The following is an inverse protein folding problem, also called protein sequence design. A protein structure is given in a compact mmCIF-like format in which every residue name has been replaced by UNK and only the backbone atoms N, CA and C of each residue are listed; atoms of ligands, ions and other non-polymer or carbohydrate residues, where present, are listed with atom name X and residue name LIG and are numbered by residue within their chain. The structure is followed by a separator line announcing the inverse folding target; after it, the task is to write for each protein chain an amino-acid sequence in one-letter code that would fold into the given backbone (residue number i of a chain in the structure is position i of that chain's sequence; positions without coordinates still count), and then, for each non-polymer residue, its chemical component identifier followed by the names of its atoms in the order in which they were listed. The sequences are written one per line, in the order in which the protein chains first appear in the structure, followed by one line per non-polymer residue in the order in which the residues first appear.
data_IF_560190037268
#
_entry.id   IF_560190037268
#
_cell.length_a   1.000
_cell.length_b   1.000
_cell.length_c   1.000
_cell.angle_alpha   90.00
_cell.angle_beta   90.00
_cell.angle_gamma   90.00
#
_symmetry.space_group_name_H-M   'P 1'
#
loop_
_entity.id
_entity.type
_entity.pdbx_description
1 polymer ?
#
# COMPACT_ATOMS: atom_id res chain seq x y z
N UNK A 1 -25.89 0.71 -6.35
CA UNK A 1 -25.70 2.27 -7.09
C UNK A 1 -25.49 3.10 -5.43
N UNK A 2 -24.36 3.30 -6.07
CA UNK A 2 -24.08 4.10 -4.85
C UNK A 2 -25.01 5.47 -4.30
N UNK A 3 -25.40 5.50 -3.37
CA UNK A 3 -26.42 6.11 -3.10
C UNK A 3 -26.20 7.68 -3.39
N UNK A 4 -27.16 8.68 -4.13
CA UNK A 4 -26.69 9.81 -4.92
C UNK A 4 -26.70 10.95 -3.52
N UNK A 5 -27.60 10.76 -2.53
CA UNK A 5 -27.57 11.50 -1.43
C UNK A 5 -26.48 11.07 -0.27
N UNK A 6 -25.12 10.56 -0.58
CA UNK A 6 -23.96 10.58 -0.25
C UNK A 6 -23.40 11.80 -0.19
N UNK A 7 -22.93 12.14 0.47
CA UNK A 7 -21.66 13.07 1.12
C UNK A 7 -20.58 13.60 0.18
N UNK A 8 -20.08 12.14 -0.39
CA UNK A 8 -19.15 11.91 -1.32
C UNK A 8 -19.47 12.53 -2.74
N UNK A 9 -20.56 12.35 -3.33
CA UNK A 9 -20.81 12.66 -4.63
C UNK A 9 -21.39 13.85 -5.16
N UNK A 10 -21.91 14.77 -3.71
CA UNK A 10 -21.77 16.32 -3.88
C UNK A 10 -20.10 16.81 -4.05
N UNK A 11 -19.17 16.15 -3.28
CA UNK A 11 -18.14 16.73 -3.38
C UNK A 11 -17.10 16.41 -4.58
N UNK A 12 -17.36 14.98 -5.51
CA UNK A 12 -16.85 15.11 -6.51
C UNK A 12 -17.26 16.32 -7.32
N UNK A 13 -18.42 16.40 -7.52
CA UNK A 13 -18.99 17.43 -9.22
C UNK A 13 -18.38 18.38 -8.94
N UNK A 14 -18.03 19.03 -7.81
CA UNK A 14 -17.36 20.49 -7.30
C UNK A 14 -16.01 20.22 -7.86
N UNK A 15 -15.00 19.29 -7.83
CA UNK A 15 -13.31 19.16 -8.53
C UNK A 15 -13.16 18.91 -10.13
N UNK A 16 -14.25 18.52 -10.57
CA UNK A 16 -14.20 17.94 -12.12
C UNK A 16 -14.88 19.68 -12.98
N UNK A 17 -14.05 20.57 -12.42
CA UNK A 17 -14.55 22.14 -13.13
C UNK A 17 -13.48 22.55 -13.47
N UNK A 18 -12.18 21.86 -13.58
CA UNK A 18 -10.46 22.45 -13.42
C UNK A 18 -9.72 22.18 -15.12
N UNK A 19 -9.57 22.62 -15.74
CA UNK A 19 -8.81 22.07 -16.88
C UNK A 19 -7.26 21.99 -16.82
N UNK A 20 -6.86 22.10 -15.51
CA UNK A 20 -5.80 21.89 -15.26
C UNK A 20 -5.33 19.88 -15.36
N UNK A 21 -6.66 19.42 -14.57
CA UNK A 21 -6.60 18.02 -14.50
C UNK A 21 -6.26 17.69 -15.99
N UNK A 22 -6.27 17.99 -17.42
CA UNK A 22 -6.52 17.23 -18.58
C UNK A 22 -4.96 17.32 -18.85
N UNK A 23 -3.89 18.33 -18.17
CA UNK A 23 -2.69 18.71 -19.31
C UNK A 23 -1.70 17.51 -18.33
N UNK A 24 -2.37 16.64 -17.37
CA UNK A 24 -1.03 15.91 -16.87
C UNK A 24 -1.60 14.16 -17.60
N UNK A 25 -2.37 14.13 -18.45
CA UNK A 25 -2.82 12.60 -18.89
C UNK A 25 -2.01 12.22 -19.97
N UNK A 26 -0.87 13.39 -20.61
CA UNK A 26 0.30 12.83 -21.60
C UNK A 26 1.44 11.87 -21.41
N UNK A 27 1.20 10.86 -20.95
CA UNK A 27 1.96 9.95 -20.55
C UNK A 27 1.38 9.22 -20.39
N UNK A 28 1.52 8.49 -21.53
CA UNK A 28 0.72 6.74 -21.79
C UNK A 28 1.45 5.66 -20.78
N UNK A 29 0.05 4.81 -20.67
CA UNK A 29 0.62 3.61 -20.10
C UNK A 29 1.83 2.50 -20.96
N UNK A 30 2.05 1.97 -20.33
CA UNK A 30 3.13 1.00 -20.81
C UNK A 30 2.50 -0.67 -20.25
N UNK A 31 2.02 -1.45 -20.70
CA UNK A 31 1.25 -2.80 -20.53
C UNK A 31 3.02 -3.76 -20.05
N UNK A 32 3.20 -3.52 -18.63
CA UNK A 32 4.34 -4.54 -17.99
C UNK A 32 4.12 -6.00 -18.22
N UNK A 33 4.08 -6.67 -19.37
CA UNK A 33 4.78 -8.52 -19.68
C UNK A 33 5.95 -8.43 -18.34
N UNK A 34 5.92 -9.12 -17.36
CA UNK A 34 7.27 -8.96 -16.86
C UNK A 34 7.90 -10.24 -16.73
N UNK A 35 8.71 -10.82 -17.30
CA UNK A 35 9.48 -12.17 -16.86
C UNK A 35 11.16 -11.93 -16.35
N UNK A 36 10.87 -11.92 -15.45
CA UNK A 36 12.14 -12.03 -14.89
C UNK A 36 11.53 -11.95 -13.31
N UNK A 37 12.87 -12.32 -11.75
CA UNK A 37 12.26 -12.26 -10.43
C UNK A 37 11.48 -11.31 -9.63
N UNK A 38 11.34 -10.24 -10.30
CA UNK A 38 10.48 -8.95 -9.98
C UNK A 38 8.69 -9.40 -9.78
N UNK A 39 8.58 -10.50 -11.32
CA UNK A 39 7.70 -10.61 -11.71
C UNK A 39 6.82 -11.74 -11.04
N UNK A 40 7.95 -12.28 -10.18
CA UNK A 40 7.27 -13.89 -9.91
C UNK A 40 5.87 -13.58 -8.41
N UNK A 41 6.60 -12.90 -7.83
CA UNK A 41 5.76 -12.50 -6.56
C UNK A 41 4.54 -11.29 -6.47
N UNK A 42 3.98 -11.15 -7.58
CA UNK A 42 2.97 -9.93 -7.75
C UNK A 42 1.68 -10.84 -7.36
N UNK A 43 0.76 -10.21 -6.39
CA UNK A 43 -0.30 -10.39 -5.85
C UNK A 43 -1.35 -10.17 -7.10
N UNK A 44 -2.32 -11.18 -7.66
CA UNK A 44 -3.07 -11.34 -8.97
C UNK A 44 -3.89 -12.11 -8.87
N UNK A 45 -4.87 -11.82 -9.79
CA UNK A 45 -6.34 -12.62 -10.00
C UNK A 45 -6.45 -12.84 -11.33
N UNK A 46 -6.96 -14.05 -11.59
CA UNK A 46 -7.43 -14.66 -12.87
C UNK A 46 -8.19 -13.60 -14.10
N UNK A 47 -7.76 -13.92 -15.19
CA UNK A 47 -9.13 -13.22 -16.12
C UNK A 47 -10.84 -13.37 -15.67
N UNK A 48 -11.44 -12.82 -15.32
CA UNK A 48 -13.06 -12.53 -15.39
C UNK A 48 -12.56 -12.00 -13.80
N UNK A 49 -12.12 -11.90 -12.77
CA UNK A 49 -12.52 -11.53 -11.82
C UNK A 49 -12.91 -9.87 -11.92
N UNK A 50 -13.94 -9.31 -11.54
CA UNK A 50 -14.49 -8.28 -11.50
C UNK A 50 -13.85 -6.98 -10.21
N UNK A 51 -13.97 -6.15 -11.04
CA UNK A 51 -13.40 -4.84 -10.08
C UNK A 51 -14.41 -4.05 -9.86
N UNK A 52 -14.28 -3.31 -8.66
CA UNK A 52 -15.33 -2.29 -8.68
C UNK A 52 -15.02 -0.45 -9.04
N UNK A 53 -15.37 -0.37 -10.03
CA UNK A 53 -14.90 1.12 -10.91
C UNK A 53 -15.97 2.13 -10.88
N UNK A 54 -15.77 3.25 -11.52
CA UNK A 54 -16.76 4.52 -10.90
C UNK A 54 -17.94 4.65 -12.12
N UNK A 55 -17.55 3.85 -13.11
CA UNK A 55 -18.34 3.06 -13.99
C UNK A 55 -19.09 1.73 -13.80
N UNK A 56 -18.98 1.01 -12.68
CA UNK A 56 -19.39 -0.33 -12.56
C UNK A 56 -18.21 -1.27 -12.52
N UNK A 57 -18.46 -2.26 -12.43
CA UNK A 57 -17.95 -4.07 -12.30
C UNK A 57 -17.36 -3.79 -13.83
N UNK A 58 -15.90 -4.06 -14.11
CA UNK A 58 -14.81 -4.24 -15.19
C UNK A 58 -14.12 -5.72 -14.77
N UNK A 59 -14.35 -6.63 -15.91
CA UNK A 59 -13.10 -7.51 -15.26
C UNK A 59 -11.77 -7.25 -15.36
N UNK A 60 -10.88 -7.71 -14.66
CA UNK A 60 -9.34 -7.54 -14.41
C UNK A 60 -8.45 -7.40 -15.68
N UNK A 61 -8.92 -8.23 -16.36
CA UNK A 61 -7.81 -8.17 -17.82
C UNK A 61 -8.49 -7.01 -18.73
N UNK A 62 -9.18 -6.41 -18.22
CA UNK A 62 -10.20 -5.58 -19.38
C UNK A 62 -9.54 -4.08 -18.75
N UNK A 63 -8.91 -3.81 -17.41
CA UNK A 63 -9.17 -2.67 -17.22
C UNK A 63 -7.64 -1.87 -18.01
N UNK A 64 -6.81 -0.51 -17.78
CA UNK A 64 -5.83 0.02 -18.50
C UNK A 64 -5.22 1.08 -17.63
N UNK A 65 -4.53 1.66 -17.90
CA UNK A 65 -3.92 3.11 -16.88
C UNK A 65 -4.69 3.93 -17.60
N UNK A 66 -5.10 5.17 -16.74
CA UNK A 66 -6.10 6.33 -16.86
C UNK A 66 -7.77 5.24 -16.53
N UNK A 67 -7.85 4.08 -16.27
CA UNK A 67 -9.39 3.72 -15.74
C UNK A 67 -8.97 4.01 -14.06
N UNK A 68 -10.53 4.07 -13.35
CA UNK A 68 -10.51 4.80 -12.70
C UNK A 68 -11.60 3.79 -11.79
N UNK A 69 -10.93 3.91 -10.77
CA UNK A 69 -11.08 2.64 -9.39
C UNK A 69 -11.68 3.16 -8.28
N UNK A 70 -12.55 2.27 -7.60
CA UNK A 70 -12.77 3.05 -6.19
C UNK A 70 -11.57 1.52 -5.42
N UNK A 71 -11.21 3.01 -4.02
CA UNK A 71 -9.81 2.32 -3.66
C UNK A 71 -10.27 3.04 -2.06
N UNK A 72 -9.72 2.08 -1.04
CA UNK A 72 -9.29 2.95 0.39
C UNK A 72 -8.90 2.70 0.99
N UNK A 73 -8.42 3.84 1.56
CA UNK A 73 -6.79 3.93 1.73
C UNK A 73 -6.87 3.33 3.32
N UNK A 74 -5.61 2.13 3.49
CA UNK A 74 -5.92 1.41 4.97
C UNK A 74 -5.54 2.23 5.82
N UNK A 75 -5.05 3.64 6.16
CA UNK A 75 -4.37 4.21 7.23
C UNK A 75 -5.80 4.94 7.70
N UNK A 76 -6.40 5.68 6.84
CA UNK A 76 -7.34 6.84 7.19
C UNK A 76 -8.68 6.58 7.17
N UNK A 77 -8.99 5.39 6.18
CA UNK A 77 -10.32 4.71 6.13
C UNK A 77 -10.91 5.15 4.92
N UNK A 78 -10.46 6.50 4.31
CA UNK A 78 -11.12 7.20 3.23
C UNK A 78 -11.45 6.61 2.02
N UNK A 79 -12.64 6.44 1.63
CA UNK A 79 -12.65 6.02 0.25
C UNK A 79 -12.66 7.01 -0.82
N UNK A 80 -11.77 7.10 -2.11
CA UNK A 80 -11.78 7.95 -3.18
C UNK A 80 -11.70 6.85 -4.27
N UNK A 81 -12.00 7.78 -5.10
CA UNK A 81 -11.74 7.27 -6.81
C UNK A 81 -10.20 7.64 -6.89
N UNK A 82 -9.68 6.42 -7.38
CA UNK A 82 -8.11 6.34 -7.70
C UNK A 82 -8.19 5.98 -9.12
N UNK A 83 -6.73 6.43 -9.76
CA UNK A 83 -6.43 6.50 -11.05
C UNK A 83 -5.53 4.94 -11.13
N UNK A 84 -6.17 4.01 -12.16
CA UNK A 84 -5.36 2.81 -12.23
C UNK A 84 -3.51 3.40 -13.23
N UNK A 85 -2.28 3.55 -12.32
CA UNK A 85 -1.29 3.85 -13.53
C UNK A 85 -0.96 2.95 -14.09
N UNK A 86 -0.29 1.87 -13.80
CA UNK A 86 -0.09 0.38 -14.38
C UNK A 86 -0.82 -1.04 -14.93
N UNK A 87 -0.72 -1.47 -15.70
CA UNK A 87 -1.60 -3.24 -15.65
C UNK A 87 -0.29 -4.13 -16.00
N UNK A 88 -0.58 -5.23 -14.80
CA UNK A 88 0.21 -6.22 -15.31
C UNK A 88 -0.19 -7.22 -15.44
N UNK A 89 0.37 -8.65 -16.36
CA UNK A 89 0.21 -9.57 -16.42
C UNK A 89 1.41 -10.81 -16.56
N UNK A 90 0.84 -11.82 -15.67
CA UNK A 90 2.24 -13.11 -15.37
C UNK A 90 1.65 -14.31 -15.78
N UNK A 91 2.27 -15.41 -15.30
CA UNK A 91 1.62 -16.74 -15.65
C UNK A 91 2.31 -17.36 -14.45
N UNK A 92 1.33 -18.53 -13.67
CA UNK A 92 1.19 -18.95 -12.20
C UNK A 92 1.11 -20.80 -12.53
N UNK A 93 1.33 -21.08 -11.99
CA UNK A 93 0.60 -22.81 -11.76
C UNK A 93 0.37 -22.88 -10.21
N UNK A 94 0.33 -21.88 -9.05
CA UNK A 94 -0.27 -22.11 -7.97
C UNK A 94 -1.79 -21.15 -7.75
N UNK A 95 -2.76 -21.51 -7.80
CA UNK A 95 -3.76 -20.98 -7.62
C UNK A 95 -4.71 -21.31 -5.69
N UNK A 96 -5.32 -19.94 -5.22
CA UNK A 96 -5.82 -20.52 -4.34
C UNK A 96 -7.16 -19.87 -4.61
N UNK A 97 -8.66 -20.91 -4.21
CA UNK A 97 -9.81 -20.24 -4.82
C UNK A 97 -10.81 -20.03 -3.47
N UNK A 98 -11.16 -18.69 -3.16
CA UNK A 98 -12.01 -18.49 -2.15
C UNK A 98 -13.41 -18.66 -2.49
N UNK A 99 -14.37 -19.03 -1.99
CA UNK A 99 -15.32 -18.50 -1.77
C UNK A 99 -15.97 -17.79 -0.54
N UNK A 100 -16.38 -16.48 -1.10
CA UNK A 100 -16.66 -15.57 -0.32
C UNK A 100 -18.20 -14.89 -0.76
N UNK A 101 -19.17 -15.12 0.59
CA UNK A 101 -20.55 -14.71 0.58
C UNK A 101 -21.02 -15.10 -1.09
N UNK A 102 -20.49 -16.78 -1.29
CA UNK A 102 -21.16 -17.32 -2.36
C UNK A 102 -20.64 -16.89 -3.76
N UNK A 103 -20.02 -16.25 -3.81
CA UNK A 103 -19.04 -15.48 -5.09
C UNK A 103 -17.78 -16.62 -4.95
N UNK A 104 -17.41 -16.93 -5.85
CA UNK A 104 -15.51 -17.49 -5.80
C UNK A 104 -15.12 -16.86 -6.73
N UNK A 105 -13.63 -16.53 -6.13
CA UNK A 105 -12.75 -15.33 -6.46
C UNK A 105 -11.68 -16.42 -6.26
N UNK A 106 -10.66 -16.15 -7.14
CA UNK A 106 -9.13 -17.26 -7.78
C UNK A 106 -8.49 -16.31 -8.03
N UNK A 107 -7.51 -16.27 -7.40
CA UNK A 107 -5.78 -15.32 -6.74
C UNK A 107 -4.88 -16.10 -6.61
N UNK A 108 -3.69 -15.56 -6.81
CA UNK A 108 -2.53 -15.97 -6.43
C UNK A 108 -2.34 -16.26 -4.73
N UNK A 109 -1.87 -16.97 -4.15
CA UNK A 109 -1.50 -17.66 -2.89
C UNK A 109 -1.16 -16.20 -1.44
N UNK A 110 -0.11 -15.47 -2.37
CA UNK A 110 0.04 -14.07 -1.74
C UNK A 110 -0.19 -12.92 -1.70
N UNK A 111 -2.03 -13.18 -2.34
CA UNK A 111 -2.43 -12.40 -2.85
C UNK A 111 -3.32 -11.08 -1.34
N UNK A 112 -3.09 -10.17 -0.99
CA UNK A 112 -3.47 -9.88 0.27
C UNK A 112 -5.22 -9.59 0.49
N UNK A 113 -5.99 -9.99 1.41
CA UNK A 113 -7.59 -9.59 1.82
C UNK A 113 -7.27 -9.15 2.92
N UNK A 114 -8.46 -7.53 3.16
CA UNK A 114 -8.43 -7.57 4.53
C UNK A 114 -9.25 -7.81 5.77
N UNK A 115 -8.54 -8.58 6.28
CA UNK A 115 -9.26 -9.47 8.11
C UNK A 115 -9.48 -8.41 8.61
N UNK A 116 -10.71 -7.97 9.05
CA UNK A 116 -11.51 -7.74 10.07
C UNK A 116 -10.96 -7.65 11.38
N UNK A 117 -10.04 -6.40 12.22
CA UNK A 117 -9.61 -6.98 13.46
C UNK A 117 -7.91 -7.41 13.19
N UNK A 118 -7.67 -8.04 12.30
CA UNK A 118 -6.20 -8.58 11.94
C UNK A 118 -5.40 -8.12 10.45
N UNK A 119 -6.10 -7.05 9.86
CA UNK A 119 -5.79 -6.86 8.98
C UNK A 119 -5.47 -7.76 7.60
N UNK A 120 -4.24 -6.84 6.60
CA UNK A 120 -4.21 -7.72 5.56
C UNK A 120 -3.43 -9.22 5.37
N UNK A 121 -4.14 -10.18 5.12
CA UNK A 121 -3.90 -11.80 4.89
C UNK A 121 -3.74 -11.95 3.94
N UNK A 122 -2.77 -12.69 3.27
CA UNK A 122 -2.63 -13.20 2.27
C UNK A 122 -3.73 -14.21 2.23
N UNK A 123 -4.35 -14.72 0.61
CA UNK A 123 -5.27 -15.32 0.46
C UNK A 123 -4.97 -16.97 1.12
N UNK A 124 -4.22 -17.44 0.56
CA UNK A 124 -3.34 -18.72 1.03
C UNK A 124 -3.22 -18.94 2.52
N UNK A 125 -3.61 -17.69 3.47
CA UNK A 125 -3.31 -17.80 4.71
C UNK A 125 -4.54 -17.65 5.36
N UNK A 126 -5.73 -17.24 4.65
CA UNK A 126 -6.94 -17.21 5.05
C UNK A 126 -7.62 -18.48 5.90
N UNK A 127 -8.70 -18.32 6.79
CA UNK A 127 -9.32 -19.20 7.71
C UNK A 127 -10.72 -19.39 6.77
N UNK A 128 -11.55 -20.12 6.47
CA UNK A 128 -12.92 -20.59 6.58
C UNK A 128 -13.03 -19.80 7.84
N UNK A 129 -14.27 -19.13 7.53
CA UNK A 129 -14.94 -18.19 8.58
C UNK A 129 -14.43 -16.59 8.97
N UNK A 130 -12.88 -16.47 8.54
CA UNK A 130 -12.45 -15.17 8.51
C UNK A 130 -13.54 -14.20 7.89
N UNK A 131 -13.43 -13.13 8.70
CA UNK A 131 -14.31 -11.53 8.49
C UNK A 131 -13.45 -10.97 7.78
N UNK A 132 -14.52 -10.95 6.32
CA UNK A 132 -13.88 -9.49 5.25
C UNK A 132 -14.53 -8.85 5.41
N UNK A 133 -14.39 -7.39 4.56
CA UNK A 133 -15.31 -6.36 4.43
C UNK A 133 -15.45 -5.79 2.96
N UNK A 134 -17.19 -5.66 2.85
CA UNK A 134 -16.97 -5.03 1.65
C UNK A 134 -16.44 -3.37 1.46
N UNK A 135 -16.87 -2.78 0.52
CA UNK A 135 -16.79 -1.47 0.28
C UNK A 135 -17.92 -0.36 0.73
N UNK A 136 -18.92 -1.27 0.88
CA UNK A 136 -19.89 -0.27 1.83
C UNK A 136 -19.79 -0.72 3.69
N UNK A 137 -18.81 -1.82 3.99
CA UNK A 137 -18.61 -1.89 5.25
C UNK A 137 -19.59 -2.66 5.92
N UNK A 138 -19.99 -3.82 5.12
CA UNK A 138 -20.82 -5.37 5.34
C UNK A 138 -19.82 -6.65 5.44
N UNK A 139 -20.30 -7.03 6.34
CA UNK A 139 -19.07 -8.69 7.09
C UNK A 139 -19.44 -9.51 5.61
N UNK A 140 -18.45 -9.83 5.50
CA UNK A 140 -18.28 -10.72 4.17
C UNK A 140 -17.37 -11.87 4.94
N UNK A 141 -17.84 -13.38 4.89
CA UNK A 141 -17.07 -14.60 4.81
C UNK A 141 -16.67 -15.31 3.72
N UNK A 142 -14.86 -15.71 4.74
CA UNK A 142 -14.52 -17.20 3.66
C UNK A 142 -15.55 -18.19 3.66
N UNK A 143 -16.01 -18.28 3.19
CA UNK A 143 -16.69 -19.92 3.03
C UNK A 143 -15.99 -21.54 2.48
N UNK A 144 -15.19 -21.16 1.81
CA UNK A 144 -14.37 -22.48 1.44
C UNK A 144 -13.11 -21.76 1.16
N UNK A 145 -11.99 -22.97 1.10
CA UNK A 145 -10.89 -22.21 0.50
C UNK A 145 -9.61 -23.72 0.39
N UNK A 146 -9.47 -23.85 -0.93
CA UNK A 146 -8.81 -24.65 -1.51
C UNK A 146 -7.68 -24.22 -2.67
N UNK A 147 -6.38 -24.73 -2.79
CA UNK A 147 -5.13 -24.11 -3.33
C UNK A 147 -4.95 -25.50 -4.26
N UNK A 148 -5.18 -25.29 -5.48
CA UNK A 148 -4.68 -25.55 -6.76
C UNK A 148 -3.34 -25.43 -7.01
N UNK A 149 -3.00 -26.69 -7.44
CA UNK A 149 -1.61 -26.73 -9.01
C UNK A 149 -1.60 -27.07 -9.86
N UNK A 150 -1.49 -26.34 -11.15
CA UNK A 150 -2.22 -26.30 -12.61
C UNK A 150 -0.58 -26.90 -12.72
N UNK A 151 -0.93 -27.86 -14.46
CA UNK A 151 -0.09 -28.47 -14.82
C UNK A 151 0.56 -27.55 -15.87
N UNK A 152 -0.66 -26.40 -15.96
CA UNK A 152 -0.41 -25.46 -17.59
C UNK A 152 -0.38 -24.17 -16.54
N UNK A 153 0.64 -23.57 -16.63
CA UNK A 153 0.29 -22.03 -15.57
C UNK A 153 -0.71 -21.35 -16.58
N UNK A 154 -1.32 -20.43 -15.89
CA UNK A 154 -2.54 -19.95 -15.85
C UNK A 154 -2.18 -18.35 -15.82
N UNK A 155 -2.68 -17.30 -16.89
CA UNK A 155 -2.61 -16.18 -16.83
C UNK A 155 -3.69 -15.37 -15.81
N UNK A 156 -2.86 -14.29 -15.02
CA UNK A 156 -2.99 -13.44 -13.89
C UNK A 156 -2.78 -12.26 -14.01
N UNK A 157 -3.39 -11.16 -13.52
CA UNK A 157 -3.89 -9.64 -13.77
C UNK A 157 -3.49 -9.29 -12.19
N UNK A 158 -2.82 -7.85 -12.05
CA UNK A 158 -2.96 -7.11 -11.40
C UNK A 158 -2.89 -5.83 -12.10
N UNK A 159 -2.69 -4.64 -11.04
CA UNK A 159 -2.59 -2.95 -11.57
C UNK A 159 -2.28 -1.95 -10.59
N UNK A 160 -1.74 -1.18 -10.78
CA UNK A 160 -1.24 0.23 -9.69
C UNK A 160 -2.02 0.75 -9.27
N UNK A 161 -2.44 0.90 -8.33
CA UNK A 161 -3.39 2.17 -7.81
C UNK A 161 -2.97 3.37 -7.32
N UNK A 162 -3.32 4.68 -7.86
CA UNK A 162 -2.81 5.84 -7.09
C UNK A 162 -2.77 5.47 -5.73
N UNK A 163 -1.63 6.63 -5.17
CA UNK A 163 -1.69 6.53 -3.40
C UNK A 163 -2.12 5.31 -2.42
N UNK A 164 -3.50 5.41 -2.69
CA UNK A 164 -3.62 4.05 -1.80
C UNK A 164 -3.90 2.29 -1.81
N UNK A 165 -3.22 2.14 -3.05
CA UNK A 165 -2.61 0.68 -3.22
C UNK A 165 -3.51 -0.48 -2.62
N UNK A 166 -4.85 0.06 -2.68
CA UNK A 166 -5.38 -0.81 -2.34
C UNK A 166 -7.01 -0.67 -3.58
N UNK A 167 -7.78 -1.73 -3.61
CA UNK A 167 -9.01 -1.79 -4.78
C UNK A 167 -10.03 -2.73 -4.17
N UNK A 168 -11.47 -2.84 -4.62
CA UNK A 168 -12.19 -3.70 -4.47
C UNK A 168 -12.42 -5.14 -5.82
N UNK A 169 -13.24 -6.26 -5.18
CA UNK A 169 -13.01 -7.54 -6.21
C UNK A 169 -14.42 -8.51 -6.33
N UNK A 170 -14.93 -8.46 -6.60
CA UNK A 170 -15.97 -9.60 -7.07
C UNK A 170 -17.21 -8.82 -6.92
N UNK A 171 -18.69 -9.36 -7.33
CA UNK A 171 -19.50 -8.13 -7.09
C UNK A 171 -19.92 -8.42 -5.45
N UNK A 172 -19.53 -8.76 -4.59
CA UNK A 172 -19.23 -8.63 -3.23
C UNK A 172 -18.34 -7.11 -2.59
N UNK A 173 -17.57 -6.87 -3.65
CA UNK A 173 -16.34 -5.86 -4.01
C UNK A 173 -15.85 -6.14 -2.20
N UNK A 174 -15.19 -6.59 -2.27
CA UNK A 174 -13.94 -7.43 -0.82
C UNK A 174 -12.92 -6.32 -1.16
N UNK A 175 -12.38 -6.02 0.16
CA UNK A 175 -11.27 -4.89 -0.13
C UNK A 175 -9.77 -6.10 -0.20
N UNK A 176 -9.32 -5.67 -0.96
CA UNK A 176 -7.95 -6.51 -1.23
C UNK A 176 -6.86 -4.96 -1.45
N UNK A 177 -5.58 -6.05 -1.39
CA UNK A 177 -4.36 -4.48 -1.22
C UNK A 177 -3.73 -5.03 -2.77
N UNK A 178 -3.44 -3.88 -3.11
CA UNK A 178 -2.61 -4.34 -4.56
C UNK A 178 -1.16 -4.55 -3.99
N UNK A 179 -1.11 -5.16 -3.03
CA UNK A 179 1.08 -5.75 -2.34
C UNK A 179 1.32 -6.24 -3.17
N UNK A 180 2.70 -6.08 -3.80
CA UNK A 180 3.58 -6.71 -4.96
C UNK A 180 3.43 -5.76 -6.39
N UNK A 181 2.93 -4.38 -6.20
CA UNK A 181 3.26 -3.44 -7.37
C UNK A 181 5.05 -2.73 -7.28
N UNK A 182 5.40 -3.12 -6.08
CA UNK A 182 6.49 -3.00 -6.15
C UNK A 182 7.62 -4.35 -6.44
N UNK A 183 8.23 -4.86 -6.77
CA UNK A 183 9.68 -5.83 -6.05
C UNK A 183 9.81 -5.50 -4.70
N UNK A 184 10.33 -6.24 -4.36
CA UNK A 184 10.99 -5.78 -3.13
C UNK A 184 12.47 -5.18 -2.98
N UNK A 185 12.61 -3.94 -3.46
CA UNK A 185 13.72 -2.90 -3.75
C UNK A 185 13.19 -2.74 -2.52
N UNK A 186 14.04 -3.09 -1.83
CA UNK A 186 14.84 -1.68 -0.90
C UNK A 186 14.94 -0.12 -1.65
N UNK A 187 13.67 0.98 -1.50
CA UNK A 187 14.04 2.36 -2.43
C UNK A 187 15.67 2.40 -2.44
N UNK A 188 16.00 2.71 -3.83
CA UNK A 188 16.99 2.98 -4.51
C UNK A 188 18.21 3.49 -3.32
N UNK A 189 19.38 3.28 -2.91
CA UNK A 189 20.05 3.57 -1.91
C UNK A 189 19.78 3.60 -0.78
N UNK A 190 18.73 2.82 0.08
CA UNK A 190 17.95 2.53 1.31
C UNK A 190 19.41 1.01 1.36
N UNK A 191 19.33 0.58 2.71
CA UNK A 191 20.06 -0.24 3.29
C UNK A 191 19.86 -0.47 4.44
N UNK A 192 20.51 -1.34 5.55
CA UNK A 192 20.57 -1.81 6.80
C UNK A 192 21.34 -0.49 7.03
N UNK A 193 21.52 0.04 8.52
CA UNK A 193 22.00 1.15 9.00
C UNK A 193 23.89 0.75 8.98
N UNK A 194 23.82 -0.53 9.66
CA UNK A 194 25.16 -0.79 9.70
C UNK A 194 26.40 -0.48 8.02
N UNK A 195 25.16 -0.55 7.25
CA UNK A 195 26.20 -0.61 6.18
C UNK A 195 25.94 1.00 5.39
N UNK A 196 25.08 1.47 5.40
CA UNK A 196 24.55 3.06 4.78
C UNK A 196 25.14 4.56 5.56
N UNK A 197 25.03 3.63 7.01
CA UNK A 197 25.04 4.93 8.06
C UNK A 197 24.69 6.41 7.77
N UNK A 198 23.04 6.27 7.23
CA UNK A 198 22.61 7.07 6.63
C UNK A 198 21.26 7.48 7.83
N UNK A 199 20.34 8.09 6.95
CA UNK A 199 19.12 8.95 7.89
C UNK A 199 18.24 7.59 8.08
N UNK A 200 17.52 7.48 9.18
CA UNK A 200 16.79 6.53 9.55
C UNK A 200 15.51 6.88 9.18
N UNK A 201 14.58 6.14 8.32
CA UNK A 201 12.81 7.13 7.60
C UNK A 201 12.41 6.99 9.31
N UNK A 202 12.83 6.17 10.09
CA UNK A 202 11.86 6.41 11.38
C UNK A 202 12.66 6.20 12.41
N UNK A 203 12.35 7.42 13.25
CA UNK A 203 12.87 7.74 14.30
C UNK A 203 13.15 6.94 15.28
N UNK A 204 14.69 6.40 15.38
CA UNK A 204 15.55 5.73 16.30
C UNK A 204 14.95 5.53 17.98
N UNK A 205 14.69 6.61 17.94
CA UNK A 205 14.25 7.31 19.68
C UNK A 205 12.91 6.78 20.41
N UNK A 206 11.80 6.37 19.04
CA UNK A 206 10.66 5.89 19.18
C UNK A 206 11.27 4.76 19.71
N UNK A 207 11.68 3.82 19.12
CA UNK A 207 11.67 2.45 19.57
C UNK A 207 13.22 1.80 20.46
N UNK A 208 13.99 2.90 20.97
CA UNK A 208 14.77 2.56 22.07
C UNK A 208 14.06 1.83 23.23
N UNK A 209 14.42 0.93 23.72
CA UNK A 209 13.66 -0.27 24.62
C UNK A 209 12.96 -1.14 24.33
N UNK A 210 12.47 -0.69 23.31
CA UNK A 210 11.14 -2.21 22.68
C UNK A 210 12.37 -3.17 22.29
N UNK A 211 11.51 -4.61 22.91
CA UNK A 211 12.01 -5.96 22.77
C UNK A 211 12.51 -5.79 20.90
N UNK A 212 13.16 -7.09 20.64
CA UNK A 212 13.83 -6.92 19.17
C UNK A 212 14.25 -5.81 18.62
N UNK A 213 14.24 -4.68 18.51
CA UNK A 213 14.45 -3.51 18.22
C UNK A 213 16.34 -3.29 17.98
N UNK A 214 16.81 -3.73 16.80
CA UNK A 214 18.23 -2.97 16.70
C UNK A 214 18.13 -2.57 15.86
N UNK A 215 18.51 -1.03 16.10
CA UNK A 215 19.05 0.23 15.03
C UNK A 215 19.75 -0.26 14.03
N UNK A 216 20.80 -0.78 14.23
CA UNK A 216 22.26 -1.08 13.36
C UNK A 216 21.23 -1.77 12.06
N UNK A 217 19.98 -2.87 12.64
CA UNK A 217 20.09 -4.00 11.58
C UNK A 217 18.65 -2.67 10.81
N UNK A 218 17.99 -1.54 11.60
CA UNK A 218 17.21 -1.07 11.27
C UNK A 218 17.19 -0.67 9.55
N UNK A 219 16.20 -0.33 8.61
CA UNK A 219 16.84 0.91 7.46
C UNK A 219 16.69 1.88 7.26
N UNK A 220 18.00 2.41 6.53
CA UNK A 220 18.72 4.10 6.16
C UNK A 220 18.59 4.22 5.20
N UNK A 221 18.72 5.40 4.94
CA UNK A 221 19.05 5.79 3.42
C UNK A 221 20.44 6.10 3.94
N UNK A 222 20.79 6.48 2.83
CA UNK A 222 22.42 6.21 2.71
C UNK A 222 22.22 8.07 2.60
N UNK A 223 23.31 8.89 3.05
CA UNK A 223 23.67 9.97 3.18
C UNK A 223 24.39 10.80 1.68
N UNK A 224 24.81 10.13 0.75
CA UNK A 224 24.85 10.02 0.20
C UNK A 224 24.20 10.54 -0.72
N UNK A 225 23.05 9.40 -0.97
CA UNK A 225 21.82 9.64 -1.98
C UNK A 225 21.04 10.76 -1.36
N UNK A 226 20.81 11.26 -0.21
CA UNK A 226 20.30 12.38 0.21
C UNK A 226 20.93 13.61 -0.14
N UNK A 227 22.08 13.90 -0.26
CA UNK A 227 23.02 14.62 -0.80
C UNK A 227 22.80 14.75 -2.63
N UNK A 228 23.26 13.96 -2.80
CA UNK A 228 23.37 13.77 -4.79
C UNK A 228 22.10 13.64 -5.40
N UNK A 229 21.26 13.11 -5.11
CA UNK A 229 19.70 13.03 -5.65
C UNK A 229 18.76 13.99 -5.16
N UNK A 230 18.91 14.67 -3.92
CA UNK A 230 17.51 15.61 -3.49
C UNK A 230 18.86 17.20 -3.13
N UNK A 231 19.65 17.39 -2.88
CA UNK A 231 20.49 17.80 -2.16
C UNK A 231 20.01 18.16 -0.85
N UNK A 232 19.61 16.71 -0.17
CA UNK A 232 19.15 17.36 1.16
C UNK A 232 20.44 17.06 2.29
N UNK A 233 20.81 17.42 3.35
CA UNK A 233 21.49 16.94 4.28
C UNK A 233 20.55 16.21 5.62
N UNK A 234 21.31 15.15 6.03
CA UNK A 234 20.70 14.21 7.08
C UNK A 234 20.16 14.96 8.19
N UNK A 235 21.06 16.06 8.36
CA UNK A 235 21.02 17.10 9.51
C UNK A 235 19.53 17.70 9.61
N UNK A 236 19.34 18.20 8.24
CA UNK A 236 18.38 19.02 7.61
C UNK A 236 16.69 18.12 8.20
N UNK A 237 16.52 16.97 7.56
CA UNK A 237 15.55 16.27 7.85
C UNK A 237 15.82 15.43 9.73
N UNK A 238 16.73 15.81 10.48
CA UNK A 238 16.54 15.20 11.52
C UNK A 238 16.19 16.36 12.28
N UNK A 239 16.65 17.67 12.05
CA UNK A 239 15.80 18.82 12.65
C UNK A 239 14.16 18.95 12.08
N UNK A 240 13.91 18.79 11.01
CA UNK A 240 12.44 18.90 11.01
C UNK A 240 12.04 17.83 11.85
N UNK A 241 12.29 16.47 11.84
CA UNK A 241 11.78 15.25 12.75
C UNK A 241 11.50 16.07 14.04
N UNK A 242 12.58 16.39 14.96
CA UNK A 242 12.82 16.87 15.73
C UNK A 242 12.09 18.33 16.33
N UNK A 243 11.67 18.87 14.96
CA UNK A 243 10.54 20.06 15.70
C UNK A 243 9.24 19.12 15.24
N UNK A 244 9.14 18.63 14.50
CA UNK A 244 7.49 18.07 14.20
C UNK A 244 6.89 17.21 15.46
N UNK A 245 7.87 16.49 16.26
CA UNK A 245 7.48 15.52 17.55
C UNK A 245 7.77 16.45 18.74
N UNK A 246 8.20 17.61 18.76
CA UNK A 246 7.76 18.35 19.68
C UNK A 246 6.70 19.49 19.52
N UNK A 247 6.45 19.21 18.12
CA UNK A 247 4.79 19.74 18.24
C UNK A 247 3.73 18.76 18.40
N UNK A 248 4.04 17.59 18.47
CA UNK A 248 3.36 16.43 18.70
C UNK A 248 2.78 15.91 20.12
N UNK A 249 4.08 16.19 21.13
CA UNK A 249 3.87 16.04 22.23
C UNK A 249 2.90 17.34 22.82
N UNK A 250 3.08 18.02 22.68
CA UNK A 250 2.22 19.12 22.74
C UNK A 250 0.65 19.00 22.99
N UNK A 251 0.05 18.16 21.92
CA UNK A 251 -1.20 17.62 22.03
C UNK A 251 -1.46 17.00 23.04
N UNK A 252 -0.51 16.04 23.29
CA UNK A 252 -1.07 15.22 24.73
C UNK A 252 -1.33 13.78 24.08
N UNK A 253 -1.30 14.00 23.11
CA UNK A 253 -1.98 12.16 22.06
C UNK A 253 -0.80 11.67 22.30
N UNK A 254 -1.03 10.05 22.35
CA UNK A 254 -0.35 9.07 22.14
C UNK A 254 0.42 9.08 21.09
N UNK A 255 1.57 8.42 20.76
CA UNK A 255 2.09 8.37 19.48
C UNK A 255 1.67 6.81 18.82
N UNK A 256 1.21 6.83 17.67
CA UNK A 256 0.86 5.98 17.11
C UNK A 256 1.79 5.79 15.99
N UNK A 257 1.85 4.42 15.64
CA UNK A 257 2.71 4.28 14.44
C UNK A 257 2.22 5.13 13.15
N UNK A 258 1.05 5.27 13.02
CA UNK A 258 0.44 6.44 11.57
C UNK A 258 0.59 7.60 12.21
N UNK A 259 0.65 7.87 13.14
CA UNK A 259 1.39 9.19 13.84
C UNK A 259 2.65 9.34 13.05
N UNK A 260 3.53 8.85 13.99
CA UNK A 260 4.71 8.46 13.24
C UNK A 260 4.75 8.43 11.72
N UNK A 261 4.54 7.77 11.09
CA UNK A 261 4.49 7.78 9.36
C UNK A 261 3.94 8.91 9.06
N UNK A 262 3.10 9.91 9.28
CA UNK A 262 2.65 11.32 8.81
C UNK A 262 3.84 12.02 8.90
N UNK A 263 4.06 11.87 10.48
CA UNK A 263 5.66 12.64 11.14
C UNK A 263 6.35 12.80 10.24
N UNK A 264 7.03 11.53 9.74
CA UNK A 264 8.46 10.83 9.08
C UNK A 264 8.22 11.83 7.32
N UNK A 265 7.19 11.25 7.05
CA UNK A 265 6.80 11.20 5.68
C UNK A 265 7.12 12.86 5.46
N UNK A 266 6.39 14.10 6.30
CA UNK A 266 6.02 15.23 6.57
C UNK A 266 7.70 15.88 6.87
N UNK A 267 8.41 15.27 7.54
CA UNK A 267 9.69 15.77 7.76
C UNK A 267 10.42 16.02 6.36
N UNK A 268 10.51 14.61 5.72
CA UNK A 268 11.69 14.53 4.58
C UNK A 268 10.85 15.15 3.61
N UNK A 269 9.45 15.56 3.07
CA UNK A 269 9.06 15.83 2.33
C UNK A 269 9.26 17.80 2.93
N UNK A 270 9.28 18.29 3.97
CA UNK A 270 9.56 19.84 4.40
C UNK A 270 11.19 19.80 4.19
N UNK A 271 12.23 18.57 3.94
CA UNK A 271 13.17 19.17 3.76
C UNK A 271 13.91 19.47 2.64
N UNK A 272 12.79 18.89 1.44
CA UNK A 272 13.44 18.42 -0.02
C UNK A 272 12.98 17.17 -0.81
N UNK A 273 13.01 16.18 0.10
CA UNK A 273 12.66 14.90 -0.58
C UNK A 273 11.36 14.62 -0.87
N UNK A 274 11.18 13.82 -2.47
CA UNK A 274 10.55 13.43 -3.13
C UNK A 274 9.26 12.96 -2.27
N UNK A 275 7.86 13.23 -2.26
CA UNK A 275 7.05 12.64 -1.58
C UNK A 275 6.47 11.55 -1.61
N UNK A 276 6.82 11.10 -3.01
CA UNK A 276 6.65 9.45 -3.47
C UNK A 276 7.81 8.73 -2.88
N UNK A 277 9.02 9.22 -3.02
CA UNK A 277 10.21 8.46 -2.13
C UNK A 277 10.19 8.43 -1.06
N UNK A 278 9.69 9.46 -0.14
CA UNK A 278 9.49 9.64 1.50
C UNK A 278 8.50 8.46 1.88
N UNK A 279 7.20 8.68 0.87
CA UNK A 279 6.32 7.63 1.41
C UNK A 279 7.04 5.99 1.42
N UNK A 280 7.28 5.61 0.39
CA UNK A 280 7.92 4.44 -0.24
C UNK A 280 8.80 4.24 1.24
N UNK A 281 9.84 4.77 0.83
CA UNK A 281 10.45 4.89 2.33
C UNK A 281 10.61 4.33 3.67
N UNK A 282 9.36 5.43 4.50
CA UNK A 282 9.00 5.35 5.19
C UNK A 282 8.11 3.76 5.55
N UNK A 283 7.08 3.52 4.34
CA UNK A 283 6.13 2.09 4.50
C UNK A 283 7.74 0.86 4.02
N UNK A 284 8.44 1.15 3.39
CA UNK A 284 9.52 -0.06 4.04
C UNK A 284 9.83 -0.37 5.03
N UNK A 285 10.46 1.22 6.03
CA UNK A 285 10.95 1.00 7.64
C UNK A 285 9.54 0.36 8.41
N UNK A 286 8.76 0.51 8.09
CA UNK A 286 7.53 0.45 8.91
C UNK A 286 7.25 -1.26 8.52
N UNK A 287 7.55 -1.48 7.52
CA UNK A 287 7.63 -2.67 7.10
C UNK A 287 8.29 -3.89 7.62
N UNK A 288 9.54 -3.56 7.81
CA UNK A 288 10.55 -4.44 8.66
C UNK A 288 10.48 -4.11 9.69
N UNK A 289 9.77 -2.98 10.43
CA UNK A 289 9.67 -3.18 11.93
C UNK A 289 8.64 -4.13 12.10
N UNK A 290 7.61 -4.49 11.52
CA UNK A 290 6.31 -5.50 11.65
C UNK A 290 6.95 -6.44 11.43
N UNK A 291 7.46 -7.00 10.33
CA UNK A 291 8.15 -8.45 10.17
C UNK A 291 9.11 -8.72 11.43
N UNK A 292 9.74 -7.56 12.19
CA UNK A 292 11.03 -8.06 13.16
C UNK A 292 9.79 -8.05 14.57
N UNK A 293 8.33 -7.83 14.33
CA UNK A 293 7.60 -8.05 16.03
C UNK A 293 7.60 -6.95 16.69
N UNK A 294 8.05 -5.82 15.44
CA UNK A 294 7.91 -4.37 16.42
C UNK A 294 6.41 -4.12 15.86
N UNK A 295 5.28 -3.42 16.98
CA UNK A 295 4.25 -3.13 16.41
C UNK A 295 4.13 -1.97 16.79
N UNK A 296 4.33 -1.10 17.89
CA UNK A 296 4.25 -0.03 17.95
C UNK A 296 5.36 1.11 18.67
N UNK A 297 5.45 2.63 18.27
CA UNK A 297 6.68 2.96 19.46
C UNK A 297 6.45 2.74 21.03
N UNK A 298 7.72 3.08 21.79
CA UNK A 298 7.07 2.99 23.15
C UNK A 298 7.33 4.32 23.74
N UNK A 299 7.92 5.24 22.67
CA UNK A 299 7.40 6.81 23.44
C UNK A 299 7.85 7.67 22.06
N UNK A 300 7.67 8.80 22.96
CA UNK A 300 7.59 10.49 21.89
C UNK A 300 9.26 10.77 21.16
N UNK A 301 9.72 10.69 20.57
CA UNK A 301 11.18 11.03 19.88
C UNK A 301 11.40 12.25 20.28
N UNK A 302 12.36 12.95 21.38
CA UNK A 302 12.54 14.55 21.88
C UNK A 302 11.63 14.71 22.22
N UNK A 303 10.77 14.55 22.85
CA UNK A 303 9.37 14.47 23.89
C UNK A 303 10.24 14.25 25.09
#
# INVERSE_FOLDING_TARGET
MIDPDNPLTALNNKLHQSDIYNGFQMGVSMLSSFSGAASQNMACFIAGTMVLTTAGLVAIERLKAGDVVISTNPDTLETASKTVLETYVRKVDKLVHLTINGEEIVTTDNHPFYVQGRGFINAGSLLVGDKLISVNGEDLFVEKHYIEETDVPVDVYNFQVEDHHTYFVGESAVWVHNDMCQPQNVPDGMGQYKDKKGHHPMAKKAFEGAEGYDYTQALSISSEKLLKDFDVKHSTITGKQASLYREFAKTGKELTMNEMKNIEIKAMVQSGVPKEYATKTVNSAIKQLKDSGITAPVKIPWG
#
